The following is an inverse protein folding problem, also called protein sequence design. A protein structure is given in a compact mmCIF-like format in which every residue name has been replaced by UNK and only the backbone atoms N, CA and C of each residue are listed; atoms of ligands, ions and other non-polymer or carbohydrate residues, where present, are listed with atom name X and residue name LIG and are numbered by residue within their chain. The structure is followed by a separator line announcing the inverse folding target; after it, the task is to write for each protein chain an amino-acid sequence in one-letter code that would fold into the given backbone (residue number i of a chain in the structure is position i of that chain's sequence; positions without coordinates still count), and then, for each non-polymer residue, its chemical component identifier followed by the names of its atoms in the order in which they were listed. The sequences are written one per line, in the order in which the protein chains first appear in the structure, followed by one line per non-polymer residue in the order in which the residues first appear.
data_IF_321351383631
#
_entry.id   IF_321351383631
#
_cell.length_a   1.000
_cell.length_b   1.000
_cell.length_c   1.000
_cell.angle_alpha   90.00
_cell.angle_beta   90.00
_cell.angle_gamma   90.00
#
_symmetry.space_group_name_H-M   'P 1'
#
loop_
_entity.id
_entity.type
_entity.pdbx_description
1 polymer ?
#
# COMPACT_ATOMS: atom_id res chain seq x y z
N UNK A 1 -3.43 2.81 14.40
CA UNK A 1 -5.37 2.49 14.35
C UNK A 1 -6.05 1.29 14.39
N UNK A 2 -7.01 1.00 14.79
CA UNK A 2 -7.81 -0.26 14.93
C UNK A 2 -8.31 -0.50 13.67
N UNK A 3 -8.58 -1.96 12.80
CA UNK A 3 -9.36 -2.03 11.68
C UNK A 3 -10.65 -1.52 11.40
N UNK A 4 -11.68 -1.50 12.55
CA UNK A 4 -13.24 -0.73 12.89
C UNK A 4 -12.90 0.84 12.62
N UNK A 5 -11.99 1.24 13.14
CA UNK A 5 -11.92 2.63 13.29
C UNK A 5 -11.15 2.95 12.00
N UNK A 6 -10.37 2.04 11.21
CA UNK A 6 -9.66 2.52 9.63
C UNK A 6 -10.96 2.46 8.93
N UNK A 7 -12.41 1.38 9.19
CA UNK A 7 -12.83 1.15 8.39
C UNK A 7 -14.45 2.95 8.62
N UNK A 8 -14.56 2.74 9.29
CA UNK A 8 -15.51 4.08 10.18
C UNK A 8 -15.07 5.45 9.45
N UNK A 9 -13.37 5.53 8.95
CA UNK A 9 -12.89 6.81 8.76
C UNK A 9 -12.96 6.44 7.16
N UNK A 10 -12.96 5.68 6.59
CA UNK A 10 -13.06 5.29 4.95
C UNK A 10 -14.54 5.79 4.81
N UNK A 11 -15.49 5.20 5.43
CA UNK A 11 -16.76 5.26 5.16
C UNK A 11 -17.38 6.65 5.35
N UNK A 12 -16.79 7.96 6.57
CA UNK A 12 -17.21 8.73 6.56
C UNK A 12 -16.78 9.73 5.25
N UNK A 13 -15.30 9.66 5.38
CA UNK A 13 -14.53 10.08 3.66
C UNK A 13 -15.41 10.02 2.64
N UNK A 14 -16.06 8.59 2.10
CA UNK A 14 -16.79 8.52 1.36
C UNK A 14 -17.49 9.31 1.23
N UNK A 15 -18.75 8.97 2.53
CA UNK A 15 -19.88 10.34 2.49
C UNK A 15 -19.62 11.83 2.64
N UNK A 16 -18.62 12.00 2.80
CA UNK A 16 -18.18 13.76 2.65
C UNK A 16 -17.51 14.07 1.14
N UNK A 17 -16.69 13.58 0.68
CA UNK A 17 -16.17 13.77 -0.83
C UNK A 17 -16.18 13.02 -1.95
N UNK A 18 -17.32 11.98 -1.69
CA UNK A 18 -17.80 11.04 -3.13
C UNK A 18 -16.71 10.01 -3.61
N UNK A 19 -15.48 10.61 -2.99
CA UNK A 19 -14.37 9.06 -3.24
C UNK A 19 -13.99 8.55 -2.10
N UNK A 20 -13.39 7.63 -2.51
CA UNK A 20 -12.43 7.08 -1.38
C UNK A 20 -10.88 8.13 -1.41
N UNK A 21 -10.67 7.81 0.34
CA UNK A 21 -9.69 8.23 0.44
C UNK A 21 -8.49 8.17 -0.32
N UNK A 22 -7.16 9.05 -0.32
CA UNK A 22 -5.95 8.61 -1.01
C UNK A 22 -5.46 7.99 0.19
N UNK A 23 -5.65 6.29 -0.38
CA UNK A 23 -4.82 5.33 0.60
C UNK A 23 -3.73 5.96 0.88
N UNK A 24 -2.70 6.51 1.43
CA UNK A 24 -1.52 6.66 1.54
C UNK A 24 -0.71 5.12 2.42
N UNK A 25 -0.38 4.70 1.44
CA UNK A 25 0.46 3.54 1.59
C UNK A 25 1.31 3.52 2.39
N UNK A 26 1.67 3.42 3.70
CA UNK A 26 2.77 3.52 4.24
C UNK A 26 4.32 2.59 3.83
N UNK A 27 4.75 3.50 2.42
CA UNK A 27 5.76 2.92 1.69
C UNK A 27 7.07 2.02 2.44
N UNK A 28 7.28 2.27 3.68
CA UNK A 28 8.02 1.01 4.29
C UNK A 28 7.63 0.49 5.14
N UNK A 29 6.63 0.32 5.23
CA UNK A 29 5.28 -1.11 6.03
C UNK A 29 4.72 -1.76 4.69
N UNK A 30 4.99 -0.77 3.51
CA UNK A 30 4.15 -1.59 2.72
C UNK A 30 5.76 -2.78 1.98
N UNK A 31 6.83 -2.06 2.06
CA UNK A 31 7.64 -2.48 1.52
C UNK A 31 8.19 -3.51 2.19
N UNK A 32 8.17 -3.55 3.50
CA UNK A 32 7.90 -4.57 4.48
C UNK A 32 7.67 -5.94 4.71
N UNK A 33 6.49 -6.32 4.23
CA UNK A 33 4.90 -6.90 3.69
C UNK A 33 5.35 -7.45 2.58
N UNK A 34 5.81 -6.86 1.16
CA UNK A 34 6.40 -7.19 -0.02
C UNK A 34 7.40 -8.26 0.15
N UNK A 35 8.58 -7.59 0.93
CA UNK A 35 10.01 -8.16 1.16
C UNK A 35 9.56 -9.62 1.78
N UNK A 36 9.10 -9.63 2.88
CA UNK A 36 8.46 -10.42 3.64
C UNK A 36 7.66 -11.93 2.69
N UNK A 37 6.79 -11.23 2.00
CA UNK A 37 6.00 -12.11 1.22
C UNK A 37 5.82 -12.55 0.10
N UNK A 38 6.53 -11.90 -1.03
CA UNK A 38 6.97 -11.83 -2.15
C UNK A 38 7.42 -13.19 -2.47
N UNK A 39 6.60 -14.09 -3.36
CA UNK A 39 7.51 -15.36 -3.70
C UNK A 39 8.73 -14.87 -4.27
N UNK A 40 9.75 -15.73 -4.11
CA UNK A 40 11.02 -15.70 -4.96
C UNK A 40 11.07 -16.01 -6.19
N UNK A 41 10.20 -15.68 -7.00
CA UNK A 41 10.23 -15.68 -8.54
C UNK A 41 10.77 -14.28 -9.45
N UNK A 42 11.22 -14.78 -10.24
CA UNK A 42 11.72 -13.96 -11.39
C UNK A 42 10.80 -13.56 -12.04
N UNK A 43 10.53 -11.91 -12.44
CA UNK A 43 12.28 -11.46 -12.74
C UNK A 43 12.02 -9.61 -11.67
N UNK A 44 12.92 -9.83 -11.17
CA UNK A 44 13.50 -8.08 -10.46
C UNK A 44 14.28 -8.28 -10.59
N UNK A 45 14.87 -8.84 -11.93
CA UNK A 45 16.89 -8.68 -12.16
C UNK A 45 16.30 -6.69 -12.38
N UNK A 46 16.79 -5.97 -11.42
CA UNK A 46 17.29 -4.69 -11.58
C UNK A 46 17.95 -4.30 -12.45
N UNK A 47 17.89 -4.00 -14.04
CA UNK A 47 18.60 -4.06 -14.81
C UNK A 47 19.19 -2.89 -14.35
N UNK A 48 20.36 -2.86 -14.03
CA UNK A 48 21.25 -1.67 -13.84
C UNK A 48 21.53 -1.19 -15.37
N UNK A 49 21.14 -0.56 -15.67
CA UNK A 49 20.90 0.68 -17.44
C UNK A 49 22.27 1.48 -16.77
N UNK A 50 23.38 0.36 -17.53
CA UNK A 50 25.00 1.13 -17.50
C UNK A 50 24.79 1.60 -18.76
N UNK A 51 25.36 2.74 -18.79
CA UNK A 51 25.54 3.72 -19.69
C UNK A 51 26.72 3.19 -20.94
#
# INVERSE_FOLDING_TARGET
MDYDVRQAWIELWLAVFGEPPPIASETDLTAKILVQHLPPTPPYEVKCRTE
#
